data_IF_779566422670
#
_entry.id   IF_779566422670
#
_cell.length_a   1.000
_cell.length_b   1.000
_cell.length_c   1.000
_cell.angle_alpha   90.00
_cell.angle_beta   90.00
_cell.angle_gamma   90.00
#
_symmetry.space_group_name_H-M   'P 1'
#
loop_
_entity.id
_entity.type
_entity.pdbx_description
1 polymer ?
#
# COMPACT_ATOMS: atom_id res chain seq x y z
N UNK A 1 3.74 14.85 3.89
CA UNK A 1 4.61 14.67 2.72
C UNK A 1 5.10 13.15 2.91
N UNK A 2 4.88 12.32 3.69
CA UNK A 2 5.76 10.90 3.85
C UNK A 2 5.67 10.05 3.13
N UNK A 3 6.31 9.80 1.64
CA UNK A 3 6.43 8.95 0.74
C UNK A 3 8.17 8.50 0.55
N UNK A 4 8.99 9.04 1.12
CA UNK A 4 10.20 9.39 0.74
C UNK A 4 11.44 8.38 1.75
N UNK A 5 10.93 7.34 2.35
CA UNK A 5 11.65 6.51 3.57
C UNK A 5 11.59 5.24 3.17
N UNK A 6 11.13 4.58 2.13
CA UNK A 6 11.02 3.24 1.44
C UNK A 6 12.42 3.11 0.65
N UNK A 7 13.13 3.76 0.36
CA UNK A 7 14.70 3.46 -0.38
C UNK A 7 15.49 2.77 0.24
N UNK A 8 15.81 2.69 1.76
CA UNK A 8 16.62 2.17 2.72
C UNK A 8 16.60 0.58 2.62
N UNK A 9 15.95 0.00 1.93
CA UNK A 9 16.01 -1.38 2.10
C UNK A 9 15.37 -2.05 0.79
N UNK A 10 15.82 -1.66 -0.38
CA UNK A 10 16.43 -2.52 -1.18
C UNK A 10 17.28 -3.22 -1.64
N UNK A 11 17.01 -4.37 -1.35
CA UNK A 11 18.18 -5.53 -0.94
C UNK A 11 17.60 -6.77 -2.51
N UNK A 12 16.23 -7.19 -2.11
CA UNK A 12 16.40 -8.42 -3.21
C UNK A 12 15.51 -8.76 -3.98
N UNK A 13 13.84 -8.01 -3.62
CA UNK A 13 12.99 -8.05 -4.52
C UNK A 13 11.91 -7.05 -5.25
N UNK A 14 12.77 -7.15 -6.42
CA UNK A 14 12.95 -5.76 -7.40
C UNK A 14 11.51 -6.45 -8.70
N UNK A 15 10.96 -6.69 -8.12
CA UNK A 15 10.33 -7.36 -9.57
C UNK A 15 8.26 -7.50 -9.43
N UNK A 16 8.08 -7.46 -7.95
CA UNK A 16 6.32 -8.11 -7.94
C UNK A 16 6.22 -6.52 -7.13
N UNK A 17 6.31 -5.52 -6.88
CA UNK A 17 5.89 -4.57 -5.68
C UNK A 17 5.63 -3.78 -6.69
N UNK A 18 6.16 -3.73 -8.05
CA UNK A 18 5.32 -2.25 -9.02
C UNK A 18 4.16 -2.19 -8.87
N UNK A 19 3.30 -3.77 -8.93
CA UNK A 19 1.90 -3.40 -8.92
C UNK A 19 0.97 -3.53 -7.94
N UNK A 20 1.68 -3.77 -6.45
CA UNK A 20 1.37 -3.76 -5.45
C UNK A 20 1.52 -2.09 -5.03
N UNK A 21 2.50 -1.30 -5.61
CA UNK A 21 2.42 0.01 -4.82
C UNK A 21 1.51 0.68 -5.83
N UNK A 22 1.22 0.46 -7.47
CA UNK A 22 0.28 1.58 -7.93
C UNK A 22 -0.94 1.01 -7.30
N UNK A 23 -1.52 -0.24 -6.59
CA UNK A 23 -2.56 0.23 -5.67
C UNK A 23 -2.94 0.80 -4.48
N UNK A 24 -1.34 1.03 -4.16
CA UNK A 24 -1.63 1.79 -2.64
C UNK A 24 -1.95 2.90 -3.17
N UNK A 25 -1.08 3.86 -4.49
CA UNK A 25 -1.42 5.23 -4.78
C UNK A 25 -2.27 5.42 -5.25
N UNK A 26 -3.15 4.48 -5.91
CA UNK A 26 -4.61 4.74 -5.81
C UNK A 26 -5.46 4.75 -5.06
N UNK A 27 -5.29 3.46 -4.02
CA UNK A 27 -6.41 3.83 -2.92
C UNK A 27 -6.13 5.39 -2.15
N UNK A 28 -4.66 5.51 -1.61
CA UNK A 28 -4.98 7.02 -1.44
C UNK A 28 -5.86 8.37 -1.96
N UNK A 29 -5.28 8.27 -2.97
CA UNK A 29 -6.11 8.89 -4.13
C UNK A 29 -7.75 9.03 -3.76
N UNK A 30 -7.93 7.80 -3.82
CA UNK A 30 -9.74 7.69 -3.77
C UNK A 30 -9.91 8.00 -2.58
N UNK A 31 -9.17 7.55 -1.38
CA UNK A 31 -9.48 7.98 -0.04
C UNK A 31 -9.40 9.46 0.21
N UNK A 32 -8.44 10.26 -0.50
CA UNK A 32 -8.38 11.59 -0.87
C UNK A 32 -9.32 12.80 -1.03
N UNK A 33 -10.27 11.71 -2.14
CA UNK A 33 -11.45 12.07 -3.18
C UNK A 33 -12.67 11.62 -1.82
N UNK A 34 -12.54 11.08 -1.26
CA UNK A 34 -14.01 10.76 -0.29
C UNK A 34 -14.53 9.16 -0.65
N UNK A 35 -13.63 8.85 -1.93
CA UNK A 35 -14.61 7.08 -1.92
C UNK A 35 -13.62 6.28 -1.02
N UNK A 36 -14.35 6.05 0.07
CA UNK A 36 -13.90 5.30 1.41
C UNK A 36 -13.64 3.37 0.82
N UNK A 37 -15.33 3.44 -0.34
CA UNK A 37 -15.67 1.94 -0.61
C UNK A 37 -14.46 1.98 -1.77
N UNK A 38 -14.17 2.77 -2.68
CA UNK A 38 -12.94 2.30 -4.11
C UNK A 38 -11.85 2.21 -2.96
N UNK A 39 -11.32 2.85 -2.21
CA UNK A 39 -9.87 3.30 -1.10
C UNK A 39 -10.03 2.23 -0.78
N UNK A 40 -10.77 1.54 0.08
CA UNK A 40 -11.15 0.16 0.56
C UNK A 40 -10.84 -1.24 0.06
N UNK A 41 -11.21 -1.35 -1.61
CA UNK A 41 -11.40 -2.31 -2.31
C UNK A 41 -9.85 -2.31 -2.99
N UNK A 42 -9.34 -1.16 -3.44
CA UNK A 42 -7.79 -1.35 -3.32
C UNK A 42 -6.71 -1.53 -2.42
N UNK A 43 -6.84 -0.73 -1.59
CA UNK A 43 -6.21 -1.83 -0.20
C UNK A 43 -6.34 -3.15 0.05
N UNK A 44 -7.35 -3.78 -0.10
CA UNK A 44 -7.74 -4.93 0.01
C UNK A 44 -6.92 -5.79 -1.05
N UNK A 45 -7.09 -5.62 -2.49
CA UNK A 45 -5.62 -5.93 -3.66
C UNK A 45 -4.86 -5.79 -3.23
N UNK A 46 -4.22 -4.61 -2.68
CA UNK A 46 -3.06 -4.37 -2.53
C UNK A 46 -2.27 -5.56 -1.41
N UNK A 47 -3.39 -5.75 -0.32
CA UNK A 47 -2.67 -6.67 1.19
C UNK A 47 -2.56 -8.52 0.29
N UNK A 48 -3.42 -8.44 -0.87
CA UNK A 48 -3.23 -9.79 -1.53
C UNK A 48 -1.97 -9.85 -2.34
N UNK A 49 -1.89 -9.39 -2.76
CA UNK A 49 -0.95 -9.16 -3.62
C UNK A 49 0.27 -9.09 -2.99
N UNK A 50 0.02 -8.06 -1.36
CA UNK A 50 1.56 -8.53 -0.46
C UNK A 50 1.64 -9.86 0.55
N UNK A 51 0.16 -10.57 0.61
CA UNK A 51 0.34 -11.61 1.13
C UNK A 51 1.40 -13.15 0.72
N UNK A 52 1.96 -12.81 -0.50
CA UNK A 52 2.96 -13.30 -0.97
C UNK A 52 4.07 -12.79 -1.38
N UNK A 53 4.27 -11.38 -1.40
CA UNK A 53 5.42 -10.73 -1.12
C UNK A 53 6.08 -10.69 1.04
N UNK A 54 7.03 -10.69 1.50
CA UNK A 54 7.63 -10.30 2.88
C UNK A 54 6.67 -9.95 3.36
N UNK A 55 6.19 -10.06 4.74
CA UNK A 55 5.77 -9.30 5.52
C UNK A 55 6.74 -8.33 6.19
N UNK A 56 7.51 -8.17 6.55
CA UNK A 56 8.55 -7.21 7.27
C UNK A 56 8.61 -5.78 6.44
N UNK A 57 7.88 -5.43 5.94
CA UNK A 57 7.93 -4.23 5.32
C UNK A 57 7.51 -2.93 5.64
N UNK A 58 7.70 -2.09 5.94
CA UNK A 58 7.47 -0.87 6.71
C UNK A 58 5.77 -0.16 5.90
N UNK A 59 6.30 -0.41 4.38
CA UNK A 59 4.90 0.01 3.30
C UNK A 59 3.60 -0.52 4.07
N UNK A 60 3.50 -1.90 4.64
CA UNK A 60 2.18 -2.71 4.86
C UNK A 60 1.79 -2.63 6.16
N UNK A 61 2.79 -2.09 6.89
CA UNK A 61 2.00 -1.63 8.27
C UNK A 61 1.82 0.04 7.83
N UNK A 62 2.06 1.09 7.21
CA UNK A 62 1.71 1.87 7.06
C UNK A 62 0.39 1.89 6.00
N UNK A 63 0.24 0.98 5.30
CA UNK A 63 -0.88 0.65 4.05
C UNK A 63 -2.26 0.05 5.62
N UNK A 64 -1.83 -0.36 6.41
CA UNK A 64 -2.72 -1.00 7.49
C UNK A 64 -3.39 0.69 8.18
N UNK A 65 -2.60 1.23 8.67
CA UNK A 65 -2.90 2.18 9.33
C UNK A 65 -3.52 2.94 8.87
N UNK A 66 -3.29 3.43 7.50
CA UNK A 66 -3.89 4.21 6.59
C UNK A 66 -5.94 3.53 6.40
N UNK A 67 -5.69 2.43 5.80
CA UNK A 67 -7.01 1.59 5.79
C UNK A 67 -7.68 1.71 7.05
N UNK A 68 -6.97 1.85 8.09
CA UNK A 68 -7.59 1.96 9.48
C UNK A 68 -8.29 3.34 9.34
N UNK A 69 -7.82 4.16 9.05
CA UNK A 69 -8.61 5.55 9.08
C UNK A 69 -9.46 5.69 8.09
N UNK A 70 -9.61 4.66 6.64
CA UNK A 70 -10.40 4.74 6.27
C UNK A 70 -12.19 4.11 6.74
N UNK A 71 -12.01 3.75 7.91
CA UNK A 71 -13.32 3.56 8.54
C UNK A 71 -14.00 4.30 9.23
#
# INVERSE_FOLDING_TARGET
MEFQKLSDSRGIVGNCWSGALGLLGQARAQAMSGSANGARSSYQRFFELWKTADSDIPVLRAARAEFAKLK
#
